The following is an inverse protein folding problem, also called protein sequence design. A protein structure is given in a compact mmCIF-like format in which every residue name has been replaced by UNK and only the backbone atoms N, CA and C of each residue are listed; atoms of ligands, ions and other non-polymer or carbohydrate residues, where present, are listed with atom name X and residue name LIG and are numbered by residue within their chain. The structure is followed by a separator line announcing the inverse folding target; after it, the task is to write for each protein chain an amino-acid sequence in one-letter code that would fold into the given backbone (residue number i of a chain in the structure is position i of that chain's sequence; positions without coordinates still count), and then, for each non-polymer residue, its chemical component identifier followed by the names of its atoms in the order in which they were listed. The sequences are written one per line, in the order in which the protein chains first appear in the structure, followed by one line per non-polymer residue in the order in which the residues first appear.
data_IF_312036323313
#
_entry.id   IF_312036323313
#
_cell.length_a   1.000
_cell.length_b   1.000
_cell.length_c   1.000
_cell.angle_alpha   90.00
_cell.angle_beta   90.00
_cell.angle_gamma   90.00
#
_symmetry.space_group_name_H-M   'P 1'
#
loop_
_entity.id
_entity.type
_entity.pdbx_description
1 polymer ?
#
# COMPACT_ATOMS: atom_id res chain seq x y z
N UNK A 1 17.25 -0.07 9.28
CA UNK A 1 15.82 1.13 8.71
C UNK A 1 15.86 0.08 7.34
N UNK A 2 13.85 0.12 7.10
CA UNK A 2 13.53 0.06 5.71
C UNK A 2 12.64 0.95 5.05
N UNK A 3 12.76 1.06 3.99
CA UNK A 3 12.62 1.46 3.51
C UNK A 3 11.30 1.52 2.94
N UNK A 4 10.08 2.18 3.07
CA UNK A 4 8.84 1.65 2.76
C UNK A 4 7.50 2.93 1.66
N UNK A 5 7.12 1.87 1.15
CA UNK A 5 6.03 2.89 0.53
C UNK A 5 4.88 3.60 1.27
N UNK A 6 5.25 5.05 1.44
CA UNK A 6 4.29 5.69 2.30
C UNK A 6 3.10 6.12 1.49
N UNK A 7 2.60 6.72 -0.05
CA UNK A 7 1.99 6.96 -0.50
C UNK A 7 2.21 5.67 -2.00
N UNK A 8 0.85 4.95 -1.99
CA UNK A 8 0.75 3.83 -3.08
C UNK A 8 0.35 4.57 -4.12
N UNK A 9 1.17 4.46 -5.74
CA UNK A 9 0.76 5.13 -6.94
C UNK A 9 -0.96 4.64 -7.47
N UNK A 10 -1.78 5.17 -7.69
CA UNK A 10 -3.02 4.86 -8.29
C UNK A 10 -3.07 3.76 -9.51
N UNK A 11 -2.02 3.84 -10.49
CA UNK A 11 -1.55 3.22 -11.35
C UNK A 11 0.18 3.38 -11.17
N UNK A 12 0.33 2.03 -11.19
CA UNK A 12 2.09 1.30 -11.11
C UNK A 12 2.59 1.98 -12.75
N UNK A 13 1.94 1.66 -14.02
CA UNK A 13 2.37 1.86 -15.01
C UNK A 13 2.98 3.25 -15.26
N UNK A 14 2.20 4.21 -14.22
CA UNK A 14 2.51 5.86 -14.64
C UNK A 14 3.84 6.06 -13.82
N UNK A 15 4.84 5.43 -13.03
CA UNK A 15 5.95 5.60 -12.70
C UNK A 15 6.95 5.25 -13.65
N UNK A 16 7.96 6.77 -13.79
CA UNK A 16 8.66 6.59 -15.47
C UNK A 16 9.63 5.66 -14.91
N UNK A 17 10.21 5.55 -13.80
CA UNK A 17 11.32 4.92 -13.31
C UNK A 17 11.37 3.53 -13.08
N UNK A 18 12.37 2.45 -13.78
CA UNK A 18 11.99 1.28 -13.33
C UNK A 18 12.27 0.90 -11.83
N UNK A 19 13.44 1.48 -11.13
CA UNK A 19 13.84 1.53 -10.44
C UNK A 19 12.51 1.16 -8.90
N UNK A 20 11.88 2.34 -9.09
CA UNK A 20 10.74 3.31 -8.42
C UNK A 20 9.76 2.24 -8.49
N UNK A 21 9.91 1.42 -9.83
CA UNK A 21 8.12 0.49 -9.87
C UNK A 21 8.81 -1.05 -9.39
N UNK A 22 10.25 -1.58 -9.37
CA UNK A 22 10.25 -2.43 -8.90
C UNK A 22 10.59 -2.36 -7.64
N UNK A 23 10.76 -1.39 -6.27
CA UNK A 23 10.98 -0.95 -5.05
C UNK A 23 9.07 -1.30 -4.76
N UNK A 24 8.36 -0.49 -5.68
CA UNK A 24 6.75 -0.65 -5.10
C UNK A 24 6.65 -2.33 -5.20
N UNK A 25 7.26 -2.85 -6.44
CA UNK A 25 6.93 -4.71 -6.54
C UNK A 25 7.38 -5.35 -4.89
N UNK A 26 8.75 -4.94 -4.62
CA UNK A 26 9.24 -5.45 -3.14
C UNK A 26 8.35 -5.32 -2.10
N UNK A 27 8.33 -3.81 -2.08
CA UNK A 27 6.97 -3.63 -0.89
C UNK A 27 5.61 -4.42 -1.11
N UNK A 28 5.00 -4.61 -2.18
CA UNK A 28 3.45 -5.37 -2.60
C UNK A 28 3.91 -7.00 -2.25
N UNK A 29 5.44 -7.58 -2.42
CA UNK A 29 5.59 -8.89 -2.47
C UNK A 29 5.62 -8.86 -1.02
N UNK A 30 6.09 -8.38 -0.26
CA UNK A 30 6.44 -7.84 1.53
C UNK A 30 4.53 -8.31 1.88
N UNK A 31 3.89 -7.48 1.40
CA UNK A 31 3.27 -6.82 2.07
C UNK A 31 1.48 -8.57 1.76
N UNK A 32 1.91 -9.12 0.53
CA UNK A 32 1.59 -10.51 0.27
C UNK A 32 2.22 -11.62 0.93
N UNK A 33 3.59 -11.67 0.89
CA UNK A 33 4.27 -12.11 2.48
C UNK A 33 3.18 -12.23 3.95
N UNK A 34 2.95 -10.75 4.39
CA UNK A 34 2.90 -10.65 5.64
C UNK A 34 1.41 -10.97 5.63
N UNK A 35 0.08 -11.21 4.77
CA UNK A 35 -0.86 -10.93 4.49
C UNK A 35 -1.86 -9.98 4.77
N UNK A 36 -1.07 -8.75 4.42
CA UNK A 36 -2.02 -7.38 3.88
C UNK A 36 -2.59 -7.30 2.52
N UNK A 37 -2.45 -7.97 1.53
CA UNK A 37 -2.77 -8.08 0.55
C UNK A 37 -3.68 -8.99 0.21
N UNK A 38 -4.76 -8.87 0.70
CA UNK A 38 -6.05 -9.73 0.71
C UNK A 38 -6.17 -10.21 -0.58
N UNK A 39 -6.39 -11.49 -1.11
CA UNK A 39 -6.79 -11.60 -2.22
C UNK A 39 -6.97 -13.26 -2.62
N UNK A 40 -8.13 -13.45 -3.28
CA UNK A 40 -8.87 -15.19 -3.75
C UNK A 40 -7.15 -16.50 -3.62
N UNK A 41 -7.28 -17.57 -4.18
CA UNK A 41 -6.35 -18.30 -4.11
C UNK A 41 -5.68 -17.97 -5.44
N UNK A 42 -6.75 -17.88 -6.33
CA UNK A 42 -6.12 -17.73 -7.86
C UNK A 42 -5.82 -16.79 -7.89
N UNK A 43 -5.87 -15.66 -7.43
CA UNK A 43 -5.03 -14.29 -7.90
C UNK A 43 -3.51 -14.30 -6.76
N UNK A 44 -4.13 -15.22 -5.27
CA UNK A 44 -2.33 -15.21 -5.04
C UNK A 44 -1.80 -16.40 -5.85
N UNK A 45 -1.95 -17.48 -6.24
CA UNK A 45 -1.48 -18.38 -7.53
C UNK A 45 -0.58 -17.50 -8.59
N UNK A 46 -1.61 -16.12 -9.48
CA UNK A 46 -0.91 -15.68 -10.54
C UNK A 46 0.12 -15.05 -10.00
N UNK A 47 -0.09 -13.93 -8.56
CA UNK A 47 0.78 -13.22 -8.08
C UNK A 47 2.64 -13.69 -7.74
N UNK A 48 2.23 -14.69 -7.01
CA UNK A 48 3.48 -15.84 -7.02
C UNK A 48 3.77 -16.28 -8.15
N UNK A 49 3.10 -16.70 -9.07
CA UNK A 49 4.15 -17.32 -10.37
C UNK A 49 4.31 -15.65 -10.88
N UNK A 50 4.29 -14.40 -10.59
CA UNK A 50 4.94 -13.67 -11.49
C UNK A 50 6.05 -12.95 -11.13
N UNK A 51 5.96 -13.60 -9.00
CA UNK A 51 7.21 -13.22 -8.43
C UNK A 51 8.15 -14.39 -8.82
N UNK A 52 7.74 -15.44 -8.93
CA UNK A 52 8.54 -16.42 -9.66
C UNK A 52 9.72 -16.61 -11.21
N UNK A 53 8.57 -16.16 -11.81
CA UNK A 53 8.73 -15.40 -13.42
C UNK A 53 10.25 -14.63 -12.84
N UNK A 54 10.05 -13.49 -12.40
CA UNK A 54 11.09 -12.15 -12.04
C UNK A 54 12.45 -13.01 -11.27
N UNK A 55 12.02 -14.09 -10.61
CA UNK A 55 13.18 -14.36 -9.72
C UNK A 55 14.04 -15.39 -10.48
N UNK A 56 13.60 -16.23 -10.94
CA UNK A 56 13.94 -17.73 -11.37
C UNK A 56 14.11 -17.48 -12.90
N UNK A 57 13.36 -16.71 -13.86
CA UNK A 57 13.03 -16.91 -15.38
C UNK A 57 12.10 -18.20 -15.60
N UNK A 58 12.18 -17.91 -16.95
CA UNK A 58 11.35 -19.44 -17.52
C UNK A 58 12.35 -20.64 -16.68
N UNK A 59 10.67 -21.29 -17.18
CA UNK A 59 10.35 -22.74 -16.07
C UNK A 59 12.02 -24.43 -17.37
N UNK A 60 12.41 -24.13 -16.38
CA UNK A 60 13.69 -25.34 -17.28
C UNK A 60 13.39 -26.54 -16.39
N UNK A 61 13.11 -27.79 -17.21
CA UNK A 61 12.34 -29.06 -16.62
C UNK A 61 14.13 -30.00 -16.04
N UNK A 62 15.01 -29.00 -16.27
CA UNK A 62 16.56 -29.24 -15.48
C UNK A 62 16.52 -28.94 -14.38
N UNK A 63 16.14 -27.49 -14.54
CA UNK A 63 16.42 -26.94 -13.09
C UNK A 63 15.25 -27.26 -11.93
N UNK A 64 14.17 -27.37 -12.60
CA UNK A 64 13.32 -27.13 -11.61
C UNK A 64 11.97 -28.33 -11.73
N UNK A 65 12.81 -29.32 -10.34
CA UNK A 65 12.04 -30.21 -9.92
C UNK A 65 11.01 -30.08 -9.64
N UNK A 66 9.65 -31.42 -9.44
CA UNK A 66 8.63 -31.39 -9.36
C UNK A 66 8.84 -30.22 -7.10
N UNK A 67 7.77 -29.62 -7.32
CA UNK A 67 7.31 -29.05 -5.69
C UNK A 67 8.50 -27.96 -5.61
N UNK A 68 9.33 -27.86 -6.68
CA UNK A 68 10.32 -26.02 -6.89
C UNK A 68 9.74 -25.21 -6.27
N UNK A 69 8.36 -24.58 -6.76
CA UNK A 69 7.84 -23.62 -6.51
C UNK A 69 7.64 -23.78 -4.44
N UNK A 70 7.58 -25.13 -3.76
CA UNK A 70 7.42 -24.84 -2.47
C UNK A 70 8.79 -24.23 -1.80
N UNK A 71 10.19 -24.28 -2.21
CA UNK A 71 11.08 -23.05 -1.63
C UNK A 71 10.83 -22.16 -1.66
N UNK A 72 10.04 -21.14 -2.03
CA UNK A 72 9.68 -20.11 -1.77
C UNK A 72 8.68 -19.70 -0.98
N UNK A 73 8.90 -19.23 -0.25
CA UNK A 73 7.64 -18.15 0.50
C UNK A 73 7.04 -17.06 0.47
N UNK A 74 6.06 -17.62 0.10
CA UNK A 74 5.02 -16.34 -0.72
C UNK A 74 4.25 -16.02 -0.27
N UNK A 75 3.14 -16.65 1.01
CA UNK A 75 2.21 -16.60 1.91
C UNK A 75 3.01 -16.63 3.54
N UNK A 76 1.99 -16.50 3.95
CA UNK A 76 1.91 -16.97 5.78
C UNK A 76 1.77 -18.31 5.48
N UNK A 77 0.58 -18.98 4.54
CA UNK A 77 0.27 -20.75 5.03
C UNK A 77 0.03 -20.69 3.81
N UNK A 78 1.36 -22.06 3.24
CA UNK A 78 0.79 -22.82 2.15
C UNK A 78 0.03 -23.82 1.99
N UNK A 79 -0.44 -23.95 0.80
CA UNK A 79 -1.36 -25.16 0.50
C UNK A 79 -0.38 -25.97 -0.48
N UNK A 80 -0.40 -27.47 -0.95
CA UNK A 80 -0.36 -28.02 -2.02
C UNK A 80 -0.85 -27.87 -2.95
N UNK A 81 -1.89 -27.63 -2.97
CA UNK A 81 -2.94 -27.04 -4.21
C UNK A 81 -2.46 -25.72 -4.57
N UNK A 82 -2.48 -24.91 -4.61
CA UNK A 82 -2.09 -23.34 -4.20
C UNK A 82 -0.26 -23.44 -4.77
N UNK A 83 0.53 -24.34 -4.19
CA UNK A 83 1.81 -24.47 -4.99
C UNK A 83 1.58 -25.15 -6.45
N UNK A 84 1.19 -26.10 -5.96
CA UNK A 84 0.95 -26.81 -7.97
C UNK A 84 0.40 -25.50 -9.11
N UNK A 85 -0.81 -24.60 -8.20
CA UNK A 85 -1.43 -24.11 -9.30
C UNK A 85 -0.47 -22.75 -9.59
N UNK A 86 0.51 -22.35 -8.74
CA UNK A 86 1.61 -21.55 -8.77
C UNK A 86 2.62 -22.35 -10.25
N UNK A 87 3.20 -23.21 -9.24
CA UNK A 87 4.37 -24.11 -10.82
C UNK A 87 3.32 -24.08 -12.56
N UNK A 88 2.13 -24.32 -12.27
CA UNK A 88 1.01 -24.26 -14.23
C UNK A 88 1.62 -23.17 -14.25
N UNK A 89 1.08 -22.24 -13.88
CA UNK A 89 0.95 -20.66 -14.01
C UNK A 89 2.15 -20.58 -14.94
N UNK A 90 3.45 -20.30 -13.84
CA UNK A 90 4.70 -20.33 -14.45
C UNK A 90 5.11 -21.25 -15.53
N UNK A 91 4.57 -22.67 -15.34
CA UNK A 91 4.88 -23.35 -16.65
C UNK A 91 4.04 -23.07 -18.30
N UNK A 92 3.05 -22.41 -17.80
CA UNK A 92 2.19 -22.39 -18.94
C UNK A 92 1.69 -21.38 -19.91
N UNK A 93 1.98 -20.09 -18.52
CA UNK A 93 1.56 -18.75 -19.22
C UNK A 93 2.34 -17.49 -19.41
N UNK A 94 3.48 -18.14 -18.42
CA UNK A 94 4.24 -17.03 -17.86
C UNK A 94 6.02 -17.25 -19.24
N UNK A 95 6.17 -18.36 -19.67
CA UNK A 95 7.21 -18.39 -20.43
C UNK A 95 7.74 -17.07 -21.34
N UNK A 96 8.57 -16.22 -21.52
CA UNK A 96 9.46 -15.62 -22.55
C UNK A 96 8.74 -14.05 -21.94
N UNK A 97 8.68 -14.24 -21.01
CA UNK A 97 8.48 -12.82 -19.93
C UNK A 97 9.86 -12.50 -19.33
N UNK A 98 10.21 -11.41 -19.30
CA UNK A 98 11.49 -10.53 -19.03
C UNK A 98 10.75 -10.68 -17.60
N UNK A 99 12.04 -10.27 -16.25
CA UNK A 99 11.79 -10.29 -15.12
C UNK A 99 11.03 -8.78 -15.38
N UNK A 100 11.18 -7.43 -15.77
CA UNK A 100 10.37 -6.19 -15.90
C UNK A 100 9.13 -6.23 -15.96
N UNK A 101 8.95 -7.00 -16.86
CA UNK A 101 7.37 -7.60 -17.87
C UNK A 101 6.69 -8.34 -17.06
N UNK A 102 7.30 -9.11 -15.71
CA UNK A 102 6.41 -9.96 -14.98
C UNK A 102 6.54 -9.25 -13.78
N UNK A 103 7.34 -8.46 -12.98
CA UNK A 103 6.77 -7.71 -11.99
C UNK A 103 6.04 -6.33 -12.58
N UNK A 104 5.99 -5.62 -13.76
CA UNK A 104 4.98 -4.71 -14.46
C UNK A 104 3.49 -5.71 -13.62
N UNK A 105 3.25 -7.01 -14.62
CA UNK A 105 2.47 -7.83 -14.46
C UNK A 105 1.68 -7.68 -12.96
N UNK A 106 2.62 -8.08 -11.95
CA UNK A 106 2.47 -8.58 -10.58
C UNK A 106 2.04 -7.01 -9.85
N UNK A 107 2.72 -5.87 -9.99
CA UNK A 107 2.12 -4.51 -9.72
C UNK A 107 0.08 -4.11 -10.48
N UNK A 108 -0.01 -4.34 -11.88
CA UNK A 108 -1.46 -4.36 -12.06
C UNK A 108 -2.10 -5.03 -11.89
N UNK A 109 -1.89 -6.51 -11.18
CA UNK A 109 -2.63 -7.55 -10.61
C UNK A 109 -2.43 -6.75 -9.05
N UNK A 110 -2.15 -6.54 -8.79
CA UNK A 110 -2.57 -6.07 -6.95
C UNK A 110 -2.94 -5.13 -7.05
N UNK A 111 -2.73 -3.92 -7.71
CA UNK A 111 -3.80 -2.90 -7.85
C UNK A 111 -4.67 -2.86 -7.84
N UNK A 112 -5.52 -4.20 -8.49
CA UNK A 112 -6.93 -4.77 -8.40
C UNK A 112 -7.18 -4.90 -7.44
N UNK A 113 -6.32 -5.02 -6.48
CA UNK A 113 -7.07 -6.27 -5.24
C UNK A 113 -7.62 -4.86 -4.40
N UNK A 114 -8.92 -5.48 -3.60
CA UNK A 114 -9.29 -4.10 -2.79
C UNK A 114 -8.21 -3.61 -1.55
N UNK A 115 -7.30 -4.61 -1.15
CA UNK A 115 -6.49 -3.94 0.44
C UNK A 115 -5.08 -3.46 -0.20
N UNK A 116 -5.21 -3.23 -2.18
CA UNK A 116 -4.13 -2.46 -2.32
C UNK A 116 -3.48 -1.32 -1.50
N UNK A 117 -2.75 -1.13 -0.88
CA UNK A 117 -1.88 -0.31 -0.19
C UNK A 117 -2.78 0.39 0.91
N UNK A 118 -2.88 -0.85 1.73
CA UNK A 118 -3.55 -0.98 3.31
C UNK A 118 -2.55 -1.11 4.21
N UNK A 119 -2.50 0.41 4.54
CA UNK A 119 -1.48 -0.29 5.90
C UNK A 119 -2.72 0.11 7.11
N UNK A 120 -3.24 -0.67 7.85
CA UNK A 120 -4.24 -1.01 8.78
C UNK A 120 -3.57 -0.24 10.17
N UNK A 121 -4.55 0.77 10.64
CA UNK A 121 -4.74 0.74 12.48
C UNK A 121 -5.39 0.34 12.84
N UNK A 122 -4.92 -0.38 13.99
CA UNK A 122 -5.93 -1.04 14.78
C UNK A 122 -6.94 -0.01 16.06
N UNK A 123 -8.19 -0.39 15.67
CA UNK A 123 -9.34 0.59 15.92
C UNK A 123 -10.58 -0.45 17.04
N UNK A 124 -11.37 0.87 17.36
CA UNK A 124 -12.61 -0.21 17.70
C UNK A 124 -14.53 0.95 17.51
N UNK A 125 -14.79 -0.23 16.87
CA UNK A 125 -15.96 1.03 16.46
C UNK A 125 -16.86 1.44 17.68
N UNK A 126 -18.24 1.70 17.62
CA UNK A 126 -18.88 2.40 18.40
C UNK A 126 -19.45 1.10 18.91
N UNK A 127 -19.66 -0.04 18.75
CA UNK A 127 -20.06 -1.19 19.40
C UNK A 127 -18.86 -2.07 19.92
N UNK A 128 -17.95 -1.61 20.03
CA UNK A 128 -16.89 -2.00 20.51
C UNK A 128 -16.00 -3.02 20.09
N UNK A 129 -16.61 -3.38 18.39
CA UNK A 129 -15.47 -4.25 18.22
C UNK A 129 -14.11 -4.07 17.21
N UNK A 130 -13.37 -4.72 16.96
CA UNK A 130 -12.61 -4.64 16.15
C UNK A 130 -12.60 -3.95 14.78
N UNK A 131 -11.66 -2.83 14.37
CA UNK A 131 -11.98 -2.64 13.23
C UNK A 131 -10.21 -1.89 12.77
N UNK A 132 -10.21 -2.37 11.42
CA UNK A 132 -8.23 -1.62 11.37
C UNK A 132 -9.44 -0.40 10.12
N UNK A 133 -8.52 0.53 10.61
CA UNK A 133 -8.89 1.98 9.20
C UNK A 133 -7.94 1.99 8.51
N UNK A 134 -7.75 2.34 7.40
CA UNK A 134 -6.87 2.23 6.55
C UNK A 134 -7.02 3.49 5.33
N UNK A 135 -5.59 4.13 4.93
CA UNK A 135 -5.96 5.34 3.96
C UNK A 135 -5.46 4.91 2.72
N UNK A 136 -5.72 4.54 1.46
CA UNK A 136 -5.57 4.00 0.13
C UNK A 136 -5.60 5.34 -1.14
N UNK A 137 -5.01 4.85 -2.27
CA UNK A 137 -4.69 5.94 -2.85
C UNK A 137 -6.00 6.12 -3.79
N UNK A 138 -7.24 5.15 -3.72
CA UNK A 138 -8.55 5.85 -3.80
C UNK A 138 -9.45 6.23 -2.62
N UNK A 139 -8.91 6.26 -1.64
CA UNK A 139 -9.40 6.54 -0.66
C UNK A 139 -9.73 5.75 0.43
N UNK A 140 -10.66 6.07 1.61
CA UNK A 140 -10.76 5.73 3.27
C UNK A 140 -11.16 4.43 3.26
N UNK A 141 -10.65 2.77 3.72
CA UNK A 141 -11.62 1.99 3.97
C UNK A 141 -11.32 1.35 5.62
N UNK A 142 -12.58 0.74 5.56
CA UNK A 142 -12.56 -0.08 6.99
C UNK A 142 -12.54 -1.29 6.76
N UNK A 143 -12.02 -2.23 7.55
CA UNK A 143 -11.96 -3.51 7.44
C UNK A 143 -12.67 -4.24 8.94
N UNK A 144 -13.04 -4.94 8.69
CA UNK A 144 -13.48 -5.67 10.33
C UNK A 144 -13.24 -7.38 9.70
N UNK A 145 -12.19 -7.94 10.61
CA UNK A 145 -11.60 -9.00 10.12
C UNK A 145 -11.56 -8.78 8.73
N UNK A 146 -11.88 -9.90 7.69
CA UNK A 146 -11.22 -9.98 6.07
C UNK A 146 -11.72 -9.60 4.92
N UNK A 147 -13.02 -8.48 5.98
CA UNK A 147 -14.10 -7.88 5.17
C UNK A 147 -14.30 -6.34 5.02
N UNK A 148 -14.36 -5.93 3.82
CA UNK A 148 -13.89 -3.99 4.02
C UNK A 148 -15.95 -3.89 4.63
N UNK A 149 -15.94 -2.97 5.23
CA UNK A 149 -17.35 -3.22 5.63
C UNK A 149 -17.88 -1.51 5.59
N UNK A 150 -16.45 -0.11 5.40
CA UNK A 150 -17.01 0.59 4.42
C UNK A 150 -15.87 1.12 4.01
N UNK A 151 -16.38 1.71 2.77
CA UNK A 151 -15.05 2.61 1.34
C UNK A 151 -16.04 3.72 1.04
N UNK A 152 -15.27 4.87 1.21
CA UNK A 152 -15.12 6.24 0.81
C UNK A 152 -13.94 7.08 0.26
N UNK A 153 -14.48 7.59 -0.88
CA UNK A 153 -13.76 8.04 -1.98
C UNK A 153 -13.20 9.19 -1.48
N UNK A 154 -12.54 9.66 -2.10
CA UNK A 154 -11.43 10.94 -1.37
C UNK A 154 -12.57 12.37 -1.21
N UNK A 155 -13.27 12.37 -2.88
CA UNK A 155 -13.98 13.20 -3.02
C UNK A 155 -15.14 13.58 -1.91
N UNK A 156 -15.67 11.78 -1.43
CA UNK A 156 -16.88 11.67 -0.49
C UNK A 156 -16.20 12.57 1.26
N UNK A 157 -15.07 12.02 1.10
CA UNK A 157 -14.61 12.74 2.68
C UNK A 157 -14.52 14.22 2.75
N UNK A 158 -15.65 14.91 3.50
CA UNK A 158 -15.28 15.72 3.74
C UNK A 158 -14.55 16.43 4.77
N UNK A 159 -14.12 15.83 6.03
CA UNK A 159 -13.60 16.52 6.78
C UNK A 159 -13.35 15.60 7.66
N UNK A 160 -11.81 15.03 8.68
CA UNK A 160 -11.10 14.05 9.32
C UNK A 160 -11.05 14.66 10.72
N UNK A 161 -11.14 14.45 12.02
CA UNK A 161 -11.16 15.56 13.20
C UNK A 161 -10.39 14.15 14.14
N UNK A 162 -10.11 14.59 14.97
CA UNK A 162 -9.79 13.92 16.58
C UNK A 162 -10.05 14.28 17.44
N UNK A 163 -10.41 14.04 18.74
CA UNK A 163 -10.44 14.51 19.81
C UNK A 163 -10.44 13.22 20.88
N UNK A 164 -8.74 13.22 21.80
CA UNK A 164 -8.58 12.59 23.08
C UNK A 164 -8.19 10.87 21.96
N UNK A 165 -9.01 10.04 22.29
CA UNK A 165 -8.89 8.54 21.54
C UNK A 165 -9.77 8.29 20.47
N UNK A 166 -10.85 9.64 20.45
CA UNK A 166 -11.90 9.43 18.88
C UNK A 166 -11.73 10.44 17.71
N UNK A 167 -11.59 9.32 17.30
CA UNK A 167 -11.61 10.01 15.25
C UNK A 167 -12.85 9.93 14.59
N UNK A 168 -12.79 10.93 13.99
CA UNK A 168 -14.05 10.93 13.63
C UNK A 168 -13.96 11.25 11.66
N UNK A 169 -14.72 10.87 10.72
CA UNK A 169 -14.87 10.81 9.84
C UNK A 169 -15.79 11.58 9.06
N UNK A 170 -15.98 12.47 8.56
CA UNK A 170 -17.38 13.31 7.88
C UNK A 170 -17.32 12.85 6.97
N UNK A 171 -18.28 12.42 6.15
CA UNK A 171 -18.49 11.88 4.60
C UNK A 171 -19.45 12.59 4.44
N UNK A 172 -19.77 12.79 2.54
CA UNK A 172 -21.04 12.43 2.07
C UNK A 172 -20.98 11.36 1.17
N UNK A 173 -22.83 10.96 1.16
CA UNK A 173 -23.02 9.69 0.32
C UNK A 173 -24.01 9.81 -0.60
N UNK A 174 -23.91 9.19 -1.89
CA UNK A 174 -25.34 9.25 -2.53
C UNK A 174 -26.00 10.45 -1.59
N UNK A 175 -26.89 10.95 -2.88
CA UNK A 175 -27.68 12.20 -2.97
C UNK A 175 -27.21 13.39 -1.67
N UNK A 176 -26.15 13.37 -1.53
CA UNK A 176 -26.11 14.65 -0.05
C UNK A 176 -26.21 14.15 1.39
N UNK A 177 -26.15 13.03 1.51
CA UNK A 177 -26.46 12.38 3.13
C UNK A 177 -25.27 12.36 3.28
N UNK A 178 -25.25 13.06 4.57
CA UNK A 178 -23.80 13.31 5.40
C UNK A 178 -23.52 12.40 6.24
N UNK A 179 -22.90 12.09 6.38
CA UNK A 179 -22.44 10.70 7.32
C UNK A 179 -21.41 11.01 8.08
N UNK A 180 -21.44 10.32 9.74
CA UNK A 180 -20.10 10.56 10.55
C UNK A 180 -19.69 9.26 11.05
N UNK A 181 -18.58 8.65 10.63
CA UNK A 181 -18.26 7.35 10.75
C UNK A 181 -17.29 7.54 12.37
N UNK A 182 -17.56 7.42 13.16
CA UNK A 182 -16.61 7.00 14.45
C UNK A 182 -15.95 6.21 14.95
N UNK A 183 -14.66 6.11 15.62
CA UNK A 183 -14.13 5.15 15.62
C UNK A 183 -13.24 5.29 16.89
N UNK A 184 -12.63 4.49 17.66
CA UNK A 184 -11.56 4.57 19.32
C UNK A 184 -9.96 4.11 18.72
N UNK A 185 -9.18 4.76 19.37
CA UNK A 185 -7.67 4.09 18.90
C UNK A 185 -7.58 3.92 20.63
N UNK A 186 -5.81 3.10 20.79
CA UNK A 186 -6.26 2.66 21.99
C UNK A 186 -5.74 4.13 23.16
N UNK A 187 -4.94 4.45 22.23
CA UNK A 187 -4.26 5.96 22.99
C UNK A 187 -4.75 7.40 22.27
N UNK A 188 -4.41 8.59 22.66
CA UNK A 188 -4.48 10.09 22.14
C UNK A 188 -3.03 10.12 20.61
N UNK A 189 -2.17 9.63 21.39
CA UNK A 189 -1.17 9.42 20.08
C UNK A 189 -1.67 9.10 19.26
N UNK A 190 -1.98 7.82 19.30
CA UNK A 190 -2.70 7.04 18.18
C UNK A 190 -3.60 7.64 17.13
N UNK A 191 -4.41 8.04 18.10
CA UNK A 191 -5.32 8.68 17.03
C UNK A 191 -4.62 10.49 16.39
N UNK A 192 -4.02 11.21 16.95
CA UNK A 192 -3.22 11.92 15.99
C UNK A 192 -2.67 11.72 14.72
N UNK A 193 -1.79 10.28 14.93
CA UNK A 193 -0.78 10.07 14.38
C UNK A 193 -1.84 9.61 12.76
N UNK A 194 -2.77 8.73 13.38
CA UNK A 194 -3.83 8.06 12.42
C UNK A 194 -4.42 9.61 11.79
N UNK A 195 -5.05 10.84 12.49
CA UNK A 195 -5.55 11.68 11.90
C UNK A 195 -4.43 12.50 10.99
N UNK A 196 -3.18 12.69 11.32
CA UNK A 196 -1.95 13.08 9.89
C UNK A 196 -1.73 12.21 9.05
N UNK A 197 -1.84 11.42 9.15
CA UNK A 197 -1.79 10.10 8.29
C UNK A 197 -3.02 10.42 7.12
N UNK A 198 -3.92 10.30 7.96
CA UNK A 198 -5.53 10.72 7.06
C UNK A 198 -5.61 11.87 6.47
N UNK A 199 -4.97 13.28 6.85
CA UNK A 199 -5.19 14.56 5.96
C UNK A 199 -3.89 14.43 5.51
N UNK A 200 -2.88 14.15 5.40
CA UNK A 200 -1.34 13.95 4.49
C UNK A 200 -2.15 13.04 3.10
N UNK A 201 -2.94 11.80 3.26
CA UNK A 201 -3.18 11.20 2.73
C UNK A 201 -4.51 11.84 1.51
N UNK A 202 -5.08 12.40 2.43
CA UNK A 202 -6.07 12.92 1.55
C UNK A 202 -5.67 14.17 0.66
N UNK A 203 -4.43 15.12 1.62
CA UNK A 203 -3.85 15.96 0.74
C UNK A 203 -3.04 15.37 -0.76
N UNK A 204 -2.51 14.42 -0.36
CA UNK A 204 -1.26 14.03 -1.48
C UNK A 204 -2.09 13.30 -2.99
N UNK A 205 -3.35 12.81 -2.62
CA UNK A 205 -4.14 12.25 -3.66
C UNK A 205 -4.76 13.10 -4.44
N UNK A 206 -5.44 14.47 -3.15
CA UNK A 206 -6.78 14.60 -4.05
C UNK A 206 -6.79 16.36 -4.49
N UNK A 207 -5.09 16.92 -4.02
CA UNK A 207 -5.15 18.05 -4.56
C UNK A 207 -4.56 18.29 -5.89
N UNK A 208 -4.42 19.14 -6.54
CA UNK A 208 -3.52 19.46 -7.81
C UNK A 208 -1.70 19.83 -7.46
N UNK A 209 -2.24 20.90 -6.43
CA UNK A 209 -1.34 21.75 -5.99
C UNK A 209 -0.82 21.62 -4.16
N UNK A 210 0.66 21.22 -3.82
CA UNK A 210 0.90 21.47 -2.19
C UNK A 210 0.18 23.11 -2.12
N UNK A 211 0.52 24.12 -3.08
CA UNK A 211 0.08 24.90 -2.35
C UNK A 211 -1.22 25.41 -2.12
N UNK A 212 -2.08 24.88 -2.79
CA UNK A 212 -3.64 24.68 -2.55
C UNK A 212 -4.02 24.26 -1.03
N UNK A 213 -2.91 23.20 -0.77
CA UNK A 213 -3.06 22.53 0.57
C UNK A 213 -3.45 23.45 2.16
N UNK A 214 -4.76 23.69 2.73
CA UNK A 214 -4.68 24.42 3.81
C UNK A 214 -4.34 23.75 5.26
N UNK A 215 -3.68 24.13 6.07
CA UNK A 215 -3.63 24.10 7.23
C UNK A 215 -5.02 23.35 7.33
N UNK A 216 -4.96 22.29 7.99
CA UNK A 216 -6.16 20.86 8.94
C UNK A 216 -6.55 21.88 10.34
N UNK A 217 -7.22 21.74 10.78
CA UNK A 217 -7.30 21.96 12.32
C UNK A 217 -8.43 21.07 12.63
N UNK A 218 -7.79 19.93 14.13
CA UNK A 218 -8.47 18.97 14.89
C UNK A 218 -9.65 19.43 15.41
N UNK A 219 -9.28 20.57 15.63
CA UNK A 219 -10.64 21.70 16.60
C UNK A 219 -10.85 22.98 15.48
N UNK A 220 -11.98 23.14 16.18
CA UNK A 220 -12.88 24.73 16.08
C UNK A 220 -12.25 25.55 17.34
N UNK A 221 -11.93 25.59 18.34
CA UNK A 221 -11.68 26.30 19.55
C UNK A 221 -9.84 26.71 19.65
N UNK A 222 -10.05 27.99 19.81
CA UNK A 222 -8.97 28.77 20.09
C UNK A 222 -7.99 27.99 21.19
N UNK A 223 -7.11 27.84 21.28
CA UNK A 223 -6.03 26.88 22.03
C UNK A 223 -5.63 25.78 22.46
N UNK A 224 -6.91 24.77 21.56
CA UNK A 224 -6.49 23.14 22.35
C UNK A 224 -6.56 22.51 20.89
N UNK A 225 -6.39 22.96 19.81
CA UNK A 225 -6.25 21.86 18.52
C UNK A 225 -5.03 21.87 18.34
N UNK A 226 -5.07 20.19 17.88
CA UNK A 226 -3.65 20.07 16.91
C UNK A 226 -3.92 20.85 15.12
N UNK A 227 -2.65 21.26 14.71
CA UNK A 227 -2.68 21.54 13.08
C UNK A 227 -1.91 20.83 12.62
N UNK A 228 -2.01 20.80 11.89
CA UNK A 228 -1.31 20.30 10.61
C UNK A 228 -1.38 20.71 9.36
N UNK A 229 0.00 21.16 9.02
CA UNK A 229 0.41 21.83 7.44
C UNK A 229 1.00 20.65 6.38
N UNK A 230 0.38 20.23 5.48
CA UNK A 230 1.21 19.32 4.68
C UNK A 230 2.11 20.38 3.62
N UNK A 231 3.41 19.12 4.28
CA UNK A 231 4.23 19.50 3.63
C UNK A 231 5.31 18.38 2.66
N UNK A 232 5.74 19.08 1.39
CA UNK A 232 5.76 17.98 -0.17
C UNK A 232 4.92 18.26 -1.25
N UNK A 233 5.33 17.44 -1.96
CA UNK A 233 4.98 17.24 -3.29
C UNK A 233 3.67 16.71 -3.32
N UNK A 234 2.27 17.12 -4.05
CA UNK A 234 1.30 16.25 -4.21
C UNK A 234 1.25 15.21 -4.97
N UNK A 235 0.78 14.26 -5.58
CA UNK A 235 0.54 13.43 -6.53
C UNK A 235 0.66 13.75 -8.31
N UNK A 236 0.12 14.95 -8.20
CA UNK A 236 -0.12 15.47 -9.69
C UNK A 236 1.08 16.85 -9.66
N UNK A 237 2.20 16.74 -8.55
CA UNK A 237 2.82 17.40 -8.71
C UNK A 237 4.03 16.94 -9.05
N UNK A 238 4.49 15.60 -8.44
CA UNK A 238 5.67 14.77 -8.84
C UNK A 238 5.79 13.90 -9.88
N UNK A 239 4.60 13.70 -10.34
CA UNK A 239 4.95 13.38 -12.05
C UNK A 239 6.11 14.26 -13.47
N UNK A 240 6.40 14.97 -12.96
CA UNK A 240 7.60 15.46 -13.38
C UNK A 240 9.16 15.23 -13.30
N UNK A 241 9.49 14.73 -11.89
CA UNK A 241 10.56 14.77 -11.61
C UNK A 241 11.66 13.88 -10.36
N UNK A 242 12.31 13.10 -10.56
CA UNK A 242 13.16 12.48 -9.93
C UNK A 242 13.82 11.47 -11.22
N UNK A 243 15.26 11.68 -11.43
CA UNK A 243 15.95 10.39 -12.09
C UNK A 243 16.85 10.09 -11.35
N UNK A 244 16.74 8.98 -10.86
CA UNK A 244 18.36 8.07 -10.24
C UNK A 244 17.81 6.84 -10.83
N UNK A 245 19.54 6.53 -11.19
CA UNK A 245 20.02 4.80 -11.81
C UNK A 245 20.90 4.81 -10.77
N UNK A 246 19.61 3.70 -9.93
CA UNK A 246 20.68 2.44 -9.10
C UNK A 246 21.01 1.42 -9.56
N UNK A 247 22.18 0.38 -9.73
CA UNK A 247 22.10 -0.31 -9.91
C UNK A 247 21.42 -1.44 -9.82
N UNK A 248 20.40 -2.14 -10.20
CA UNK A 248 19.36 -3.40 -9.88
C UNK A 248 21.05 -4.79 -9.93
N UNK A 249 20.52 -5.21 -8.86
CA UNK A 249 21.09 -6.45 -8.39
C UNK A 249 19.81 -7.57 -8.00
N UNK A 250 19.67 -8.26 -8.73
CA UNK A 250 17.99 -9.11 -8.32
C UNK A 250 18.60 -10.37 -7.21
N UNK A 251 19.23 -9.78 -6.37
CA UNK A 251 19.44 -10.55 -5.52
C UNK A 251 19.08 -9.54 -3.87
N UNK A 252 18.52 -11.35 -3.00
CA UNK A 252 18.04 -9.97 -1.33
C UNK A 252 19.03 -9.50 -0.98
N UNK A 253 19.13 -8.41 -0.73
CA UNK A 253 19.78 -7.35 0.31
C UNK A 253 19.86 -8.31 1.85
N UNK A 254 21.10 -8.49 2.12
CA UNK A 254 21.20 -8.75 3.88
C UNK A 254 21.19 -7.30 4.56
N UNK A 255 20.77 -7.48 5.64
CA UNK A 255 20.52 -6.59 6.44
C UNK A 255 21.46 -5.18 6.73
N UNK A 256 22.67 -5.62 6.66
CA UNK A 256 23.82 -4.65 6.69
C UNK A 256 23.67 -3.59 5.28
N UNK A 257 23.21 -4.04 4.12
CA UNK A 257 23.30 -3.16 3.29
C UNK A 257 22.03 -1.64 3.26
N UNK A 258 21.46 -1.54 4.06
CA UNK A 258 20.43 -0.68 3.86
C UNK A 258 20.69 0.65 4.78
N UNK A 259 21.83 0.78 4.76
CA UNK A 259 22.48 1.83 5.72
C UNK A 259 23.24 3.21 4.96
N UNK A 260 23.78 3.25 3.59
CA UNK A 260 24.40 4.51 2.82
C UNK A 260 23.97 5.14 1.78
N UNK A 261 22.45 5.19 2.07
CA UNK A 261 22.17 5.69 0.83
C UNK A 261 20.78 6.70 1.57
N UNK A 262 21.20 7.91 2.07
CA UNK A 262 20.59 8.99 3.13
C UNK A 262 19.63 9.96 2.62
N UNK A 263 19.48 10.49 1.58
CA UNK A 263 18.65 11.61 1.06
C UNK A 263 17.86 11.74 -0.11
N UNK A 264 17.81 10.61 -0.94
CA UNK A 264 17.03 10.59 -2.25
C UNK A 264 16.07 9.74 -2.32
N UNK A 265 15.12 9.44 -1.88
CA UNK A 265 13.75 9.24 -2.11
C UNK A 265 12.67 9.68 -2.57
N UNK A 266 11.75 9.53 -3.83
CA UNK A 266 11.00 10.17 -4.32
C UNK A 266 9.70 10.26 -3.24
N UNK A 267 8.73 10.81 -4.05
CA UNK A 267 7.04 11.61 -3.05
C UNK A 267 6.48 10.15 -2.33
N UNK A 268 6.77 9.14 -2.81
CA UNK A 268 6.11 7.59 -2.79
C UNK A 268 6.56 6.99 -1.75
N UNK A 269 7.93 7.05 -1.05
CA UNK A 269 8.59 6.20 -0.34
C UNK A 269 9.57 7.36 0.98
N UNK A 270 9.26 6.47 2.29
CA UNK A 270 10.11 7.28 3.54
C UNK A 270 10.68 6.10 4.56
N UNK A 271 11.31 6.06 5.28
CA UNK A 271 12.33 5.10 5.93
C UNK A 271 11.31 4.54 7.23
N UNK A 272 10.81 3.53 7.24
CA UNK A 272 9.83 3.40 8.95
C UNK A 272 10.83 3.04 9.84
N UNK A 273 10.63 3.69 11.00
CA UNK A 273 11.42 3.44 12.23
C UNK A 273 11.67 1.33 12.94
#
# INVERSE_FOLDING_TARGET
MCLRVKFYPPDPAALKEEITRYLLFLQIKRDLYHGRLLCRSSDAATLAAFILQAEIGDYDPGKHPEGYSSKFQFFPKHSERLERRIAEIHKSELIGQSPETSEMNFLLKAQSLETYGVDPHPCKDVSGNTAFLAFTPFGFVVLQGNRRIHYLQWNEVTKLKFEGKTFHIYATHQEDQRIILTYFTPTPEACKHLWKCGVENQAFYQFEKSSQVRTVSSSNLFFKGSRFRYSGKVAKEGWDGTQQKLPIHHSWPTAEQCSSNTKESGPYFYHGS
#
